data_IF_299091386655
#
_entry.id   IF_299091386655
#
_cell.length_a   1.000
_cell.length_b   1.000
_cell.length_c   1.000
_cell.angle_alpha   90.00
_cell.angle_beta   90.00
_cell.angle_gamma   90.00
#
_symmetry.space_group_name_H-M   'P 1'
#
loop_
_entity.id
_entity.type
_entity.pdbx_description
1 polymer ?
#
# COMPACT_ATOMS: atom_id res chain seq x y z
N UNK A 1 14.96 -6.06 10.84
CA UNK A 1 14.14 -6.37 9.56
C UNK A 1 12.49 -5.36 9.62
N UNK A 2 12.01 -4.44 9.47
CA UNK A 2 11.09 -3.97 9.54
C UNK A 2 9.96 -5.00 8.77
N UNK A 3 8.71 -5.36 8.47
CA UNK A 3 7.38 -5.77 8.45
C UNK A 3 6.79 -4.94 7.88
N UNK A 4 6.13 -5.67 6.67
CA UNK A 4 4.43 -4.59 6.46
C UNK A 4 3.45 -5.58 7.60
N UNK A 5 2.95 -4.19 8.18
CA UNK A 5 1.85 -4.75 9.03
C UNK A 5 0.79 -3.94 8.06
N UNK A 6 -0.59 -4.70 7.96
CA UNK A 6 -1.91 -4.18 7.61
C UNK A 6 -2.60 -3.61 8.52
N UNK A 7 -3.40 -2.99 9.04
CA UNK A 7 -4.87 -2.49 9.85
C UNK A 7 -5.83 -2.94 8.87
N UNK A 8 -6.33 -3.56 9.31
CA UNK A 8 -7.75 -4.07 8.68
C UNK A 8 -9.03 -4.08 9.76
N UNK A 9 -10.09 -3.92 9.07
CA UNK A 9 -11.27 -4.17 9.97
C UNK A 9 -12.10 -6.19 9.65
N UNK A 10 -12.11 -6.70 10.09
CA UNK A 10 -12.96 -8.40 9.87
C UNK A 10 -14.75 -7.40 9.78
N UNK A 11 -15.04 -6.34 10.44
CA UNK A 11 -16.61 -5.62 10.19
C UNK A 11 -16.88 -5.81 8.71
N UNK A 12 -17.73 -6.85 8.06
CA UNK A 12 -18.19 -6.43 6.99
C UNK A 12 -19.47 -5.24 6.80
N UNK A 13 -19.79 -4.54 8.12
CA UNK A 13 -20.64 -3.78 7.82
C UNK A 13 -20.60 -2.02 6.81
N UNK A 14 -19.28 -2.32 6.52
CA UNK A 14 -19.32 -1.44 5.10
C UNK A 14 -18.27 -2.12 4.07
N UNK A 15 -19.33 -2.85 2.83
CA UNK A 15 -18.93 -3.71 2.21
C UNK A 15 -17.58 -3.56 0.99
N UNK A 16 -17.68 -2.27 0.85
CA UNK A 16 -16.14 -1.44 -0.04
C UNK A 16 -14.99 -1.48 1.09
N UNK A 17 -15.04 -0.86 2.19
CA UNK A 17 -13.93 -1.21 3.39
C UNK A 17 -13.48 -2.94 3.26
N UNK A 18 -14.27 -3.61 3.35
CA UNK A 18 -13.77 -4.88 3.74
C UNK A 18 -13.16 -5.56 2.03
N UNK A 19 -14.01 -5.24 1.00
CA UNK A 19 -13.49 -5.76 -0.11
C UNK A 19 -12.26 -5.01 -0.51
N UNK A 20 -11.71 -3.62 0.14
CA UNK A 20 -10.79 -3.04 0.11
C UNK A 20 -9.64 -3.68 0.38
N UNK A 21 -9.80 -3.75 1.65
CA UNK A 21 -9.30 -5.01 2.93
C UNK A 21 -8.32 -6.23 2.12
N UNK A 22 -9.37 -6.87 1.37
CA UNK A 22 -9.59 -8.46 0.11
C UNK A 22 -8.49 -7.91 -0.28
N UNK A 23 -8.39 -6.75 -1.15
CA UNK A 23 -7.80 -6.48 -2.66
C UNK A 23 -6.22 -5.59 -2.41
N UNK A 24 -5.87 -5.30 -0.56
CA UNK A 24 -4.82 -4.93 -0.55
C UNK A 24 -4.04 -6.31 -0.23
N UNK A 25 -4.58 -7.06 0.47
CA UNK A 25 -3.57 -8.55 1.20
C UNK A 25 -3.60 -9.37 -0.14
N UNK A 26 -4.12 -9.64 -1.00
CA UNK A 26 -3.95 -10.18 -2.08
C UNK A 26 -3.14 -9.47 -2.84
N UNK A 27 -2.79 -7.77 -3.10
CA UNK A 27 -1.86 -7.28 -3.80
C UNK A 27 -0.30 -7.51 -3.30
N UNK A 28 -0.56 -7.40 -1.88
CA UNK A 28 0.65 -7.81 -1.46
C UNK A 28 1.04 -9.24 -1.43
N UNK A 29 0.26 -10.10 -1.10
CA UNK A 29 0.54 -11.53 -1.19
C UNK A 29 0.98 -11.65 -2.28
N UNK A 30 0.83 -11.15 -3.77
CA UNK A 30 1.12 -11.64 -5.41
C UNK A 30 2.90 -10.77 -5.19
N UNK A 31 3.18 -9.99 -4.82
CA UNK A 31 4.25 -9.39 -4.35
C UNK A 31 5.11 -10.55 -3.83
N UNK A 32 4.63 -11.38 -2.95
CA UNK A 32 5.32 -12.11 -1.99
C UNK A 32 5.76 -11.12 -0.73
N UNK A 33 5.04 -10.49 -0.29
CA UNK A 33 5.38 -9.65 1.07
C UNK A 33 4.79 -10.29 1.57
N UNK A 34 5.71 -10.29 3.13
CA UNK A 34 5.33 -11.37 4.31
C UNK A 34 4.48 -9.82 5.27
N UNK A 35 3.08 -10.01 5.13
CA UNK A 35 2.60 -8.92 6.24
C UNK A 35 1.91 -9.68 7.19
N UNK A 36 1.92 -8.96 8.28
CA UNK A 36 1.27 -8.96 9.55
C UNK A 36 0.08 -8.37 9.63
N UNK A 37 -0.83 -8.46 9.88
CA UNK A 37 -2.61 -8.05 9.59
C UNK A 37 -2.65 -7.70 10.81
N UNK A 38 -3.60 -6.73 11.74
CA UNK A 38 -4.19 -5.98 12.71
C UNK A 38 -5.60 -5.59 12.83
N UNK A 39 -6.26 -6.20 13.11
CA UNK A 39 -7.37 -6.10 13.28
C UNK A 39 -8.37 -4.89 14.08
N UNK A 40 -8.67 -3.92 13.51
CA UNK A 40 -9.05 -2.73 13.93
C UNK A 40 -10.55 -2.43 14.68
N UNK A 41 -10.98 -3.44 14.84
CA UNK A 41 -12.34 -3.92 15.19
C UNK A 41 -13.13 -3.21 16.57
N UNK A 42 -12.06 -2.86 17.53
CA UNK A 42 -12.21 -2.56 18.69
C UNK A 42 -11.59 -0.62 19.07
N UNK A 43 -12.54 0.09 19.52
CA UNK A 43 -12.03 1.31 19.87
C UNK A 43 -10.88 1.54 20.36
N UNK A 44 -10.28 0.92 21.08
CA UNK A 44 -8.58 1.13 21.48
C UNK A 44 -7.78 0.77 20.59
N UNK A 45 -8.32 -0.32 19.65
CA UNK A 45 -6.82 -0.32 18.71
C UNK A 45 -7.48 1.05 17.61
N UNK A 46 -8.80 1.21 17.12
CA UNK A 46 -9.36 2.56 16.31
C UNK A 46 -8.45 3.67 16.93
N UNK A 47 -8.38 4.05 18.33
CA UNK A 47 -7.70 4.97 18.73
C UNK A 47 -6.11 5.11 18.76
N UNK A 48 -5.34 3.59 18.77
CA UNK A 48 -4.40 3.51 18.59
C UNK A 48 -4.17 3.77 17.36
N UNK A 49 -4.75 3.14 16.23
CA UNK A 49 -4.25 3.65 14.69
C UNK A 49 -4.29 4.88 14.26
N UNK A 50 -5.35 5.99 15.50
CA UNK A 50 -5.41 7.51 14.61
C UNK A 50 -4.48 8.50 15.56
N UNK A 51 -3.46 7.89 16.48
CA UNK A 51 -2.24 8.44 16.95
C UNK A 51 -0.99 7.53 16.28
N UNK A 52 -0.91 7.31 16.05
CA UNK A 52 -0.10 6.30 14.23
C UNK A 52 -0.06 7.21 13.63
N UNK A 53 -1.30 7.50 13.24
CA UNK A 53 -1.30 8.62 11.69
C UNK A 53 -1.13 10.16 12.36
N UNK A 54 -1.35 10.55 13.82
CA UNK A 54 -1.02 11.37 13.67
C UNK A 54 0.45 11.73 13.79
N UNK A 55 1.21 10.86 14.49
CA UNK A 55 2.67 10.77 14.74
C UNK A 55 3.32 10.58 13.42
N UNK A 56 2.51 10.30 12.20
CA UNK A 56 3.38 10.61 10.37
C UNK A 56 3.47 11.77 10.28
N UNK A 57 2.68 12.82 10.26
CA UNK A 57 3.25 14.49 9.81
C UNK A 57 4.76 14.88 10.49
N UNK A 58 5.01 14.47 12.00
CA UNK A 58 6.59 14.47 12.24
C UNK A 58 7.82 13.65 11.66
N UNK A 59 7.39 12.21 11.35
CA UNK A 59 8.30 11.48 9.93
C UNK A 59 8.24 12.11 8.44
N UNK A 60 7.63 12.78 8.49
CA UNK A 60 7.52 13.25 7.25
C UNK A 60 7.61 12.53 5.49
N UNK A 61 7.66 11.39 6.02
CA UNK A 61 7.99 10.36 5.01
C UNK A 61 7.23 10.60 3.98
N UNK A 62 6.01 10.91 3.92
CA UNK A 62 4.60 10.92 2.80
C UNK A 62 4.97 11.59 1.74
N UNK A 63 5.11 12.96 2.77
CA UNK A 63 5.81 14.25 1.84
C UNK A 63 7.11 14.41 1.37
N UNK A 64 8.20 13.89 1.73
CA UNK A 64 9.33 13.39 1.03
C UNK A 64 9.27 12.78 -0.10
N UNK A 65 7.94 11.68 -0.09
CA UNK A 65 7.70 10.68 -1.54
C UNK A 65 6.66 10.84 -2.13
N UNK A 66 6.27 12.59 -1.95
CA UNK A 66 5.09 13.31 -3.01
C UNK A 66 3.83 12.59 -2.47
N UNK A 67 3.59 12.04 -1.07
CA UNK A 67 2.28 11.44 -0.79
C UNK A 67 1.64 12.68 0.09
N UNK A 68 0.68 12.91 0.18
CA UNK A 68 -0.04 14.11 0.66
C UNK A 68 -0.10 13.83 2.45
N UNK A 69 -0.59 14.75 3.03
CA UNK A 69 -0.60 14.47 4.29
C UNK A 69 -0.84 13.54 4.66
N UNK A 70 -1.11 12.90 6.25
CA UNK A 70 -1.51 11.37 6.40
C UNK A 70 -3.18 11.81 6.68
N UNK A 71 -3.74 10.58 5.58
CA UNK A 71 -5.24 10.75 5.40
C UNK A 71 -6.01 10.23 6.85
N UNK A 72 -7.27 10.60 7.05
CA UNK A 72 -8.34 10.11 7.61
C UNK A 72 -7.79 8.77 7.90
N UNK A 73 -8.62 8.12 9.26
CA UNK A 73 -8.45 7.44 9.52
C UNK A 73 -9.21 6.37 8.22
N UNK A 74 -9.02 5.70 7.47
CA UNK A 74 -9.28 4.99 6.68
C UNK A 74 -8.81 3.44 5.68
N UNK A 75 -9.43 2.52 6.95
CA UNK A 75 -9.13 1.18 6.34
C UNK A 75 -9.55 0.49 4.94
N UNK A 76 -8.03 -0.04 4.59
CA UNK A 76 -7.02 -0.88 5.08
C UNK A 76 -5.80 0.74 5.04
N UNK A 77 -4.85 0.32 5.78
CA UNK A 77 -3.51 0.67 6.10
C UNK A 77 -2.53 0.19 6.20
N UNK A 78 -1.43 0.75 5.21
CA UNK A 78 -0.24 -0.46 5.29
C UNK A 78 0.74 0.39 5.61
N UNK A 79 1.56 -0.12 6.47
CA UNK A 79 2.46 0.32 7.25
C UNK A 79 4.00 -0.60 6.83
N UNK A 80 5.27 0.23 7.11
CA UNK A 80 6.54 0.02 7.38
C UNK A 80 7.33 -0.11 8.41
N UNK A 81 7.31 -0.74 9.59
CA UNK A 81 7.32 -0.25 11.21
C UNK A 81 6.57 0.85 11.56
N UNK A 82 6.75 2.43 11.42
CA UNK A 82 6.35 3.10 11.97
C UNK A 82 6.07 3.79 10.88
N UNK A 83 5.89 4.15 10.13
CA UNK A 83 6.43 4.78 8.09
C UNK A 83 4.51 4.40 7.61
N UNK A 84 3.62 4.75 7.18
CA UNK A 84 2.80 4.77 6.73
C UNK A 84 3.14 5.12 5.00
N UNK A 85 2.91 3.67 4.28
CA UNK A 85 3.13 3.47 3.15
C UNK A 85 2.27 3.86 2.41
N UNK A 86 0.62 3.36 2.69
CA UNK A 86 -0.34 4.29 2.55
C UNK A 86 -1.68 3.83 2.54
N UNK A 87 -2.75 3.91 2.04
CA UNK A 87 -4.03 3.31 1.83
C UNK A 87 -4.04 2.11 0.99
N UNK A 88 -5.34 1.86 0.79
CA UNK A 88 -5.93 0.62 -0.42
C UNK A 88 -5.22 1.57 -1.68
N UNK A 89 -5.95 2.42 -2.26
CA UNK A 89 -6.07 3.52 -3.18
C UNK A 89 -4.56 4.00 -3.94
N UNK A 90 -3.80 4.48 -2.34
CA UNK A 90 -2.47 4.93 -2.71
C UNK A 90 -1.77 3.09 -2.88
N UNK A 91 -1.95 2.27 -2.36
CA UNK A 91 -1.00 1.23 -2.42
C UNK A 91 -1.37 0.56 -4.57
N UNK A 92 -2.66 1.18 -4.82
CA UNK A 92 -2.76 0.32 -6.11
C UNK A 92 -2.18 1.21 -6.83
N UNK A 93 -2.45 2.34 -6.51
CA UNK A 93 -1.81 3.78 -7.92
C UNK A 93 -0.05 3.27 -7.45
N UNK A 94 0.24 2.98 -6.72
CA UNK A 94 1.89 2.67 -6.73
C UNK A 94 2.23 1.26 -7.18
N UNK A 95 1.21 0.23 -7.41
CA UNK A 95 1.42 -0.74 -7.92
C UNK A 95 1.18 -0.69 -9.92
N UNK A 96 -0.03 0.26 -10.00
CA UNK A 96 -0.03 0.77 -11.25
C UNK A 96 1.11 1.16 -11.72
N UNK A 97 1.67 2.61 -11.04
CA UNK A 97 3.31 2.70 -11.51
C UNK A 97 4.51 2.11 -11.53
N UNK A 98 4.76 1.04 -11.17
CA UNK A 98 5.31 -0.56 -10.82
C UNK A 98 6.38 0.21 -10.04
N UNK A 99 5.94 1.30 -8.96
CA UNK A 99 6.48 1.70 -7.72
C UNK A 99 6.70 1.23 -6.43
N UNK A 100 5.38 0.19 -6.10
CA UNK A 100 4.84 -0.12 -5.04
C UNK A 100 6.41 -1.21 -4.17
N UNK A 101 6.89 -1.80 -5.14
CA UNK A 101 8.52 -2.43 -4.52
C UNK A 101 9.06 -1.34 -3.81
N UNK A 102 9.55 -0.58 -4.51
CA UNK A 102 10.34 0.45 -4.46
C UNK A 102 10.16 1.24 -3.07
N UNK A 103 9.15 1.72 -2.67
CA UNK A 103 8.25 2.55 -2.21
C UNK A 103 8.57 2.14 -0.87
N UNK A 104 7.93 0.52 -0.95
CA UNK A 104 8.18 -0.14 0.39
C UNK A 104 9.79 -0.72 0.93
N UNK A 105 10.79 -0.84 0.05
CA UNK A 105 11.89 -0.83 0.52
C UNK A 105 12.35 0.20 0.80
N UNK A 106 11.96 1.39 0.66
CA UNK A 106 12.21 2.84 1.11
C UNK A 106 11.67 3.29 2.30
N UNK A 107 10.39 3.11 3.03
CA UNK A 107 9.99 2.30 3.80
C UNK A 107 10.82 1.77 4.93
N UNK A 108 11.51 0.72 5.08
CA UNK A 108 12.16 -0.21 5.37
C UNK A 108 12.02 -1.30 5.71
N UNK A 109 11.14 -1.81 4.55
CA UNK A 109 10.78 -3.49 4.18
C UNK A 109 12.13 -3.94 4.44
N UNK A 110 12.46 -5.00 4.79
CA UNK A 110 13.62 -5.81 4.85
C UNK A 110 13.38 -7.16 4.55
N UNK A 111 12.52 -7.42 3.67
CA UNK A 111 12.30 -9.29 3.07
C UNK A 111 12.32 -9.02 1.70
N UNK A 112 12.33 -10.07 1.12
CA UNK A 112 12.21 -10.29 -0.16
C UNK A 112 11.06 -10.22 -1.17
N UNK A 113 11.18 -9.83 -2.36
CA UNK A 113 9.59 -9.85 -3.50
C UNK A 113 9.83 -10.78 -4.27
N UNK A 114 8.99 -11.55 -4.48
CA UNK A 114 8.81 -12.56 -5.70
C UNK A 114 8.94 -12.37 -6.86
N UNK A 115 10.26 -12.99 -7.18
CA UNK A 115 11.06 -12.38 -8.53
C UNK A 115 9.29 -12.53 -9.65
N UNK A 116 9.43 -11.33 -10.59
CA UNK A 116 8.37 -11.28 -10.74
C UNK A 116 8.12 -11.64 -12.43
N UNK A 117 6.94 -12.51 -12.59
CA UNK A 117 6.13 -13.35 -13.93
C UNK A 117 5.77 -11.70 -14.21
N UNK A 118 5.75 -10.09 -13.94
CA UNK A 118 5.19 -9.48 -14.25
C UNK A 118 6.51 -8.66 -15.12
N UNK A 119 7.71 -8.71 -15.03
CA UNK A 119 8.51 -7.99 -15.62
C UNK A 119 8.89 -8.93 -17.04
N UNK A 120 8.20 -10.11 -17.87
CA UNK A 120 7.92 -10.90 -19.30
C UNK A 120 6.45 -10.08 -20.13
N UNK A 121 5.66 -9.35 -19.32
CA UNK A 121 4.67 -8.86 -20.70
C UNK A 121 5.54 -7.73 -21.08
N UNK A 122 6.60 -8.02 -22.24
CA UNK A 122 6.44 -6.30 -23.70
C UNK A 122 5.27 -5.99 -23.38
N UNK A 123 4.97 -4.85 -23.11
CA UNK A 123 3.54 -4.20 -23.99
C UNK A 123 3.93 -3.47 -25.18
N UNK A 124 3.63 -3.48 -26.26
CA UNK A 124 4.00 -4.19 -27.35
C UNK A 124 4.54 -3.13 -28.26
N UNK A 125 5.91 -3.19 -28.39
CA UNK A 125 6.05 -2.57 -29.84
C UNK A 125 6.57 -3.81 -30.47
N UNK A 126 6.72 -3.59 -32.01
CA UNK A 126 7.04 -4.76 -32.92
C UNK A 126 6.38 -5.90 -33.18
N UNK A 127 5.39 -6.13 -34.25
CA UNK A 127 5.10 -7.06 -35.14
C UNK A 127 6.34 -7.93 -35.58
N UNK A 128 6.07 -9.42 -35.24
CA UNK A 128 6.45 -10.38 -36.02
C UNK A 128 5.64 -11.55 -35.49
N UNK A 129 5.39 -12.53 -35.71
CA UNK A 129 4.60 -13.87 -35.59
C UNK A 129 5.13 -15.01 -35.89
N UNK A 130 4.76 -15.95 -34.90
CA UNK A 130 5.04 -17.52 -35.42
C UNK A 130 6.62 -18.31 -35.61
N UNK A 131 7.21 -18.84 -34.68
CA UNK A 131 7.91 -20.21 -35.32
C UNK A 131 8.15 -21.03 -33.70
N UNK A 132 7.96 -21.80 -33.19
CA UNK A 132 8.74 -22.43 -32.07
C UNK A 132 7.52 -23.68 -31.63
N UNK A 133 6.53 -24.05 -32.50
CA UNK A 133 6.07 -25.07 -32.27
C UNK A 133 6.52 -26.44 -32.82
N UNK A 134 7.43 -27.28 -32.80
CA UNK A 134 7.37 -28.40 -33.33
C UNK A 134 9.31 -29.14 -32.93
N UNK A 135 9.40 -29.89 -31.71
CA UNK A 135 9.74 -31.02 -31.61
C UNK A 135 10.26 -31.15 -30.22
N UNK A 136 9.29 -32.41 -30.14
CA UNK A 136 9.48 -32.99 -28.66
C UNK A 136 10.52 -34.52 -29.35
N UNK A 137 10.68 -35.09 -28.56
CA UNK A 137 11.30 -36.67 -27.75
C UNK A 137 12.40 -36.87 -28.62
N UNK A 138 13.67 -37.60 -28.30
CA UNK A 138 13.69 -38.34 -27.23
C UNK A 138 15.19 -38.42 -26.84
N UNK A 139 16.34 -39.02 -25.66
CA UNK A 139 17.44 -39.04 -25.68
C UNK A 139 18.40 -40.48 -26.08
N UNK A 140 19.58 -40.24 -26.62
CA UNK A 140 19.85 -41.35 -26.95
C UNK A 140 21.56 -41.21 -26.89
N UNK A 141 22.24 -42.35 -26.65
CA UNK A 141 23.49 -42.35 -25.57
C UNK A 141 24.95 -42.31 -27.25
N UNK A 142 26.05 -41.86 -26.31
CA UNK A 142 27.16 -42.44 -26.93
C UNK A 142 28.67 -41.34 -26.99
N UNK A 143 28.93 -41.07 -25.89
CA UNK A 143 30.35 -41.62 -25.87
C UNK A 143 31.33 -40.75 -26.90
N UNK A 144 32.45 -40.39 -25.97
CA UNK A 144 33.82 -39.57 -27.00
C UNK A 144 34.29 -38.41 -25.97
N UNK A 145 35.28 -38.89 -25.15
CA UNK A 145 35.95 -38.35 -24.09
C UNK A 145 37.02 -37.47 -25.34
N UNK A 146 37.87 -36.66 -25.42
CA UNK A 146 39.19 -35.98 -25.12
C UNK A 146 39.51 -34.84 -24.59
N UNK A 147 40.20 -35.08 -23.05
CA UNK A 147 41.34 -34.43 -22.45
C UNK A 147 41.92 -33.04 -23.31
N UNK A 148 42.19 -31.87 -22.83
CA UNK A 148 43.65 -31.26 -22.67
C UNK A 148 43.53 -30.23 -22.52
N UNK A 149 44.66 -29.97 -21.08
CA UNK A 149 45.25 -28.64 -20.79
C UNK A 149 44.80 -27.05 -20.90
N UNK A 150 45.11 -26.57 -20.19
CA UNK A 150 45.82 -25.32 -19.68
C UNK A 150 46.40 -24.64 -20.44
N UNK A 151 46.08 -22.81 -20.01
CA UNK A 151 46.21 -21.66 -20.34
C UNK A 151 46.47 -20.96 -19.67
N UNK A 152 47.24 -20.75 -19.02
CA UNK A 152 47.58 -19.46 -17.87
C UNK A 152 47.81 -18.22 -18.47
N UNK A 153 47.76 -17.24 -18.18
CA UNK A 153 47.94 -15.79 -18.65
C UNK A 153 46.37 -14.82 -18.44
N UNK A 154 46.45 -13.25 -17.91
CA UNK A 154 47.56 -12.62 -17.59
C UNK A 154 46.89 -11.01 -17.04
N UNK A 155 47.59 -10.54 -16.47
CA UNK A 155 47.15 -9.18 -15.68
C UNK A 155 46.20 -8.41 -16.51
N UNK A 156 45.62 -7.83 -15.43
CA UNK A 156 44.70 -6.35 -15.96
C UNK A 156 43.97 -5.87 -15.11
N UNK A 157 44.96 -4.73 -14.05
CA UNK A 157 44.68 -4.13 -12.86
C UNK A 157 43.52 -3.00 -14.24
N UNK A 158 42.47 -2.32 -13.47
CA UNK A 158 41.57 -1.42 -14.21
C UNK A 158 40.72 -0.99 -12.75
N UNK A 159 40.92 -0.34 -11.48
CA UNK A 159 40.59 0.67 -11.12
C UNK A 159 39.63 1.79 -11.50
N UNK A 160 38.24 1.61 -11.83
CA UNK A 160 38.15 2.87 -12.53
C UNK A 160 37.34 3.64 -11.22
N UNK A 161 38.14 4.38 -10.52
CA UNK A 161 37.60 5.42 -9.69
C UNK A 161 36.25 5.89 -10.52
N UNK A 162 35.00 5.76 -10.18
CA UNK A 162 33.95 6.81 -10.61
C UNK A 162 34.46 8.56 -9.56
N UNK A 163 35.01 9.18 -10.47
CA UNK A 163 34.64 10.58 -9.78
C UNK A 163 33.07 11.24 -9.12
N UNK A 164 33.08 11.62 -7.96
CA UNK A 164 31.83 11.71 -7.20
C UNK A 164 31.40 13.15 -8.58
N UNK A 165 30.03 13.01 -8.72
CA UNK A 165 29.37 14.25 -9.56
C UNK A 165 29.54 15.32 -8.84
N UNK A 166 29.91 16.59 -9.69
CA UNK A 166 30.03 17.96 -9.31
C UNK A 166 28.58 18.42 -8.46
N UNK A 167 29.13 18.91 -7.36
CA UNK A 167 27.91 19.92 -6.66
C UNK A 167 27.38 20.61 -7.56
N UNK A 168 26.02 20.38 -7.08
CA UNK A 168 24.33 21.45 -7.65
C UNK A 168 25.06 23.14 -7.49
N UNK A 169 24.87 24.19 -8.68
CA UNK A 169 25.19 25.89 -8.60
C UNK A 169 24.43 26.09 -7.53
N UNK A 170 24.55 26.96 -6.50
CA UNK A 170 24.03 27.88 -5.49
C UNK A 170 22.51 27.93 -6.22
N UNK A 171 21.79 27.74 -6.36
CA UNK A 171 20.08 28.60 -6.24
C UNK A 171 20.49 29.99 -6.04
N UNK A 172 20.66 30.63 -7.26
CA UNK A 172 20.46 32.46 -6.73
C UNK A 172 19.01 33.13 -6.40
N UNK A 173 18.94 33.03 -5.14
CA UNK A 173 18.12 34.02 -4.62
C UNK A 173 17.45 34.93 -5.62
N UNK A 174 16.30 35.05 -6.22
CA UNK A 174 16.19 35.71 -7.63
C UNK A 174 14.70 36.04 -7.06
N UNK A 175 14.50 36.89 -5.90
CA UNK A 175 13.60 38.33 -5.82
C UNK A 175 12.57 38.84 -6.74
N UNK A 176 11.29 37.92 -7.18
CA UNK A 176 10.15 38.82 -7.67
C UNK A 176 9.42 39.63 -6.89
N UNK A 177 9.65 40.51 -7.01
CA UNK A 177 8.94 41.59 -6.63
C UNK A 177 7.36 41.38 -7.72
N UNK A 178 6.88 40.92 -7.20
CA UNK A 178 5.35 41.08 -8.24
C UNK A 178 4.51 42.06 -7.82
N UNK A 179 4.60 43.81 -7.41
CA UNK A 179 3.43 44.56 -7.69
C UNK A 179 2.36 44.50 -8.86
N UNK A 180 1.51 44.46 -8.98
CA UNK A 180 0.46 44.11 -10.06
C UNK A 180 -1.52 43.97 -9.40
N UNK A 181 -1.65 45.04 -9.13
CA UNK A 181 -2.79 45.50 -9.37
C UNK A 181 -4.21 45.37 -9.65
N UNK A 182 -5.13 46.00 -8.81
CA UNK A 182 -6.11 46.39 -9.58
C UNK A 182 -6.96 45.50 -10.45
N UNK A 183 -8.22 44.62 -10.51
CA UNK A 183 -9.34 44.87 -10.64
C UNK A 183 -10.94 43.67 -10.56
N UNK A 184 -11.11 43.82 -9.96
CA UNK A 184 -12.94 42.99 -10.88
C UNK A 184 -13.88 43.22 -9.70
N UNK A 185 -14.96 43.95 -9.41
CA UNK A 185 -16.37 43.83 -8.92
C UNK A 185 -17.03 42.38 -9.76
N UNK A 186 -17.13 41.53 -8.50
CA UNK A 186 -18.77 41.22 -8.87
C UNK A 186 -18.81 40.40 -7.28
N UNK A 187 -19.67 41.34 -6.90
CA UNK A 187 -20.82 40.90 -5.50
C UNK A 187 -21.98 40.25 -5.90
N UNK A 188 -22.05 38.88 -6.64
CA UNK A 188 -23.13 37.73 -6.41
C UNK A 188 -23.83 38.01 -5.46
N UNK A 189 -24.84 38.64 -5.08
CA UNK A 189 -26.04 38.66 -4.49
C UNK A 189 -27.00 37.61 -4.71
N UNK A 190 -27.05 36.39 -3.96
CA UNK A 190 -28.15 35.70 -3.45
C UNK A 190 -28.83 34.96 -5.03
N UNK A 191 -29.13 33.39 -4.18
CA UNK A 191 -30.06 32.40 -4.86
C UNK A 191 -29.50 30.92 -4.08
N UNK A 192 -30.36 30.13 -3.32
CA UNK A 192 -31.69 30.21 -2.96
C UNK A 192 -31.53 28.85 -2.27
N UNK A 193 -31.60 29.01 -0.83
CA UNK A 193 -31.27 28.20 0.46
C UNK A 193 -32.67 27.68 0.62
N UNK A 194 -33.32 26.85 -0.34
CA UNK A 194 -34.46 25.74 -0.23
C UNK A 194 -33.85 24.57 -0.65
N UNK A 195 -33.19 24.34 0.36
CA UNK A 195 -33.09 22.53 0.62
C UNK A 195 -33.64 22.48 1.92
N UNK A 196 -34.97 21.73 1.62
CA UNK A 196 -36.29 21.54 2.54
C UNK A 196 -35.18 20.25 3.47
N UNK A 197 -34.86 20.55 4.72
CA UNK A 197 -34.14 19.54 6.04
C UNK A 197 -34.54 18.50 5.88
N UNK A 198 -34.29 16.90 5.72
CA UNK A 198 -34.89 16.41 5.40
C UNK A 198 -35.92 15.33 6.48
N UNK A 199 -36.68 15.21 6.35
CA UNK A 199 -37.62 14.70 7.20
C UNK A 199 -37.01 13.90 8.58
N UNK A 200 -37.36 14.31 9.76
CA UNK A 200 -37.19 13.53 11.09
C UNK A 200 -36.95 12.39 10.73
N UNK A 201 -36.08 10.96 11.07
CA UNK A 201 -36.15 9.75 11.18
C UNK A 201 -37.37 9.26 11.73
N UNK A 202 -38.19 8.59 11.21
CA UNK A 202 -39.27 8.07 11.71
C UNK A 202 -38.57 7.66 13.31
N UNK A 203 -39.63 7.79 14.37
CA UNK A 203 -39.70 7.42 15.79
C UNK A 203 -39.12 5.72 15.81
N UNK A 204 -38.16 6.00 16.25
CA UNK A 204 -37.50 4.17 16.77
C UNK A 204 -38.50 3.51 17.27
N UNK A 205 -38.98 1.99 16.70
CA UNK A 205 -39.79 1.58 17.52
C UNK A 205 -39.60 1.48 19.37
N UNK A 206 -40.54 2.22 20.01
CA UNK A 206 -39.71 1.85 21.44
C UNK A 206 -39.43 0.29 21.52
N UNK A 207 -38.61 0.52 22.30
CA UNK A 207 -38.24 -0.42 23.00
C UNK A 207 -38.92 -1.22 23.69
N UNK A 208 -39.57 -2.33 23.33
CA UNK A 208 -40.52 -3.27 24.06
C UNK A 208 -39.81 -4.32 25.19
N UNK A 209 -39.45 -3.60 26.31
CA UNK A 209 -38.96 -3.87 27.64
C UNK A 209 -39.34 -5.30 27.70
N UNK A 210 -38.24 -6.44 27.35
CA UNK A 210 -38.78 -8.14 26.80
C UNK A 210 -38.53 -8.40 28.63
N UNK A 211 -39.84 -8.85 29.08
CA UNK A 211 -40.49 -8.83 30.21
C UNK A 211 -38.88 -10.13 30.50
N UNK A 212 -37.96 -9.84 31.50
CA UNK A 212 -36.91 -10.69 32.38
C UNK A 212 -38.29 -11.89 32.56
N UNK A 213 -38.12 -12.96 31.62
CA UNK A 213 -39.47 -14.14 32.63
C UNK A 213 -37.95 -15.69 32.72
N UNK A 214 -38.46 -15.47 34.26
CA UNK A 214 -38.15 -16.31 35.11
C UNK A 214 -36.75 -17.63 34.69
N UNK A 215 -35.56 -16.99 35.21
CA UNK A 215 -34.36 -17.93 35.10
C UNK A 215 -35.17 -19.40 36.53
N UNK A 216 -35.37 -20.46 36.60
CA UNK A 216 -36.06 -21.15 37.25
C UNK A 216 -34.55 -21.16 38.60
N UNK A 217 -35.45 -21.51 39.87
CA UNK A 217 -34.49 -21.26 41.05
C UNK A 217 -33.40 -22.75 40.51
N UNK A 218 -32.01 -22.78 41.38
CA UNK A 218 -31.14 -23.55 41.16
C UNK A 218 -31.50 -24.83 42.19
N UNK A 219 -31.28 -25.88 41.10
CA UNK A 219 -31.52 -27.30 42.21
C UNK A 219 -30.90 -27.94 42.99
N UNK A 220 -31.53 -27.78 44.31
CA UNK A 220 -30.96 -28.45 45.31
C UNK A 220 -29.83 -29.12 45.18
N UNK A 221 -28.88 -29.12 46.05
CA UNK A 221 -28.06 -30.02 46.16
C UNK A 221 -27.90 -31.20 46.70
N UNK A 222 -27.60 -32.08 46.39
CA UNK A 222 -27.45 -33.79 46.30
C UNK A 222 -27.08 -34.45 48.05
N UNK A 223 -28.70 -35.01 48.19
CA UNK A 223 -28.47 -35.53 49.50
C UNK A 223 -27.22 -36.98 49.66
N UNK A 224 -26.34 -36.85 50.30
CA UNK A 224 -26.00 -38.16 50.91
C UNK A 224 -26.19 -39.40 51.17
#
# INVERSE_FOLDING_TARGET
MQEVTIYATAMQAVRRTADDCRRTLALLDAFGVAVSVVLVDSPELRAFVQELLAKQAAIGWRLQHGLGPAPPLQLPLCFVGPVLVGTHDELAELNEAGTLPQSLRAAGYGGSFRAAAHNEISVGNAATPAAAAAAAAPPDAGGGATTTANGSGDDGDGEEEEEPPPPPPPDSEEEAEAEGADSALHSGALDDDDEEPPPPPPPLPEDEEEDEEDAPPPSPPPED
#
